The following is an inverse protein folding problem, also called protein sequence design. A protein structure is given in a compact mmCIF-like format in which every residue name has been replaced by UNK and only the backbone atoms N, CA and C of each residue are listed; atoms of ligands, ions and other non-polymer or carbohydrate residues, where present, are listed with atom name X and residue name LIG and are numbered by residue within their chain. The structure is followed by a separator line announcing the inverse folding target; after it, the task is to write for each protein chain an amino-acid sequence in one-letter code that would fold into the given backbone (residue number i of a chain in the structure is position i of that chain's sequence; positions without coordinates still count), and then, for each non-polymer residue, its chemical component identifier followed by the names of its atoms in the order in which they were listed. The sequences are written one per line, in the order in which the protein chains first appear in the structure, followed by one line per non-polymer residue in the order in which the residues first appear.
data_IF_369367169636
#
_entry.id   IF_369367169636
#
_cell.length_a   1.000
_cell.length_b   1.000
_cell.length_c   1.000
_cell.angle_alpha   90.00
_cell.angle_beta   90.00
_cell.angle_gamma   90.00
#
_symmetry.space_group_name_H-M   'P 1'
#
loop_
_entity.id
_entity.type
_entity.pdbx_description
1 polymer ?
#
# COMPACT_ATOMS: atom_id res chain seq x y z
N UNK A 1 -15.44 12.46 -28.05
CA UNK A 1 -13.91 12.88 -26.74
C UNK A 1 -13.07 11.44 -26.83
N UNK A 2 -12.10 10.90 -27.79
CA UNK A 2 -11.56 9.78 -27.51
C UNK A 2 -10.92 9.51 -26.00
N UNK A 3 -11.53 8.36 -25.17
CA UNK A 3 -10.48 8.39 -23.83
C UNK A 3 -9.16 8.38 -24.12
N UNK A 4 -8.25 9.08 -23.27
CA UNK A 4 -6.43 8.97 -23.64
C UNK A 4 -6.39 7.45 -22.99
N UNK A 5 -5.43 6.79 -23.68
CA UNK A 5 -4.97 5.11 -23.31
C UNK A 5 -3.48 5.52 -23.36
N UNK A 6 -2.88 4.36 -22.37
CA UNK A 6 -1.56 4.40 -22.04
C UNK A 6 -1.43 2.84 -21.53
N UNK A 7 0.08 2.84 -22.02
CA UNK A 7 0.26 1.42 -21.42
C UNK A 7 1.24 0.98 -20.09
N UNK A 8 0.97 0.60 -18.99
CA UNK A 8 1.39 0.45 -17.67
C UNK A 8 2.48 -0.59 -17.42
N UNK A 9 2.99 -0.47 -16.63
CA UNK A 9 3.65 -2.05 -16.25
C UNK A 9 3.33 -2.41 -14.96
N UNK A 10 3.24 -3.58 -15.01
CA UNK A 10 3.68 -4.10 -13.34
C UNK A 10 4.40 -5.46 -13.27
N UNK A 11 5.31 -5.79 -12.78
CA UNK A 11 6.64 -6.90 -13.07
C UNK A 11 6.76 -7.04 -14.40
N UNK A 12 6.27 -8.36 -15.08
CA UNK A 12 6.40 -8.41 -16.68
C UNK A 12 5.21 -8.34 -17.04
N UNK A 13 4.17 -7.94 -16.47
CA UNK A 13 2.30 -7.31 -17.30
C UNK A 13 2.84 -6.02 -18.05
N UNK A 14 2.13 -6.18 -19.03
CA UNK A 14 1.66 -5.02 -19.79
C UNK A 14 0.38 -5.00 -19.70
N UNK A 15 -0.26 -3.35 -19.06
CA UNK A 15 -1.31 -3.29 -19.11
C UNK A 15 -1.62 -2.10 -20.10
N UNK A 16 -2.39 -1.84 -21.17
CA UNK A 16 -3.28 -1.11 -21.75
C UNK A 16 -4.35 -0.50 -21.16
N UNK A 17 -4.29 0.66 -20.15
CA UNK A 17 -5.76 1.33 -20.05
C UNK A 17 -5.66 2.69 -20.46
N UNK A 18 -7.48 2.81 -20.17
CA UNK A 18 -7.89 4.39 -20.34
C UNK A 18 -8.28 4.93 -19.40
N UNK A 19 -7.84 6.10 -19.62
CA UNK A 19 -8.37 7.12 -18.65
C UNK A 19 -9.63 7.46 -18.55
N UNK A 20 -10.06 7.35 -17.00
CA UNK A 20 -11.38 7.17 -16.97
C UNK A 20 -11.53 9.15 -17.12
N UNK A 21 -12.93 9.15 -17.03
CA UNK A 21 -13.32 10.52 -17.11
C UNK A 21 -14.22 10.98 -15.77
N UNK A 22 -14.84 11.71 -15.02
CA UNK A 22 -15.83 12.49 -14.20
C UNK A 22 -14.83 11.87 -12.73
N UNK A 23 -13.89 11.59 -11.90
CA UNK A 23 -13.22 11.59 -10.96
C UNK A 23 -12.51 12.43 -11.12
N UNK A 24 -12.13 13.24 -9.50
CA UNK A 24 -10.83 13.82 -9.39
C UNK A 24 -9.36 13.36 -9.07
N UNK A 25 -9.36 11.88 -9.26
CA UNK A 25 -8.02 11.18 -9.13
C UNK A 25 -8.43 10.70 -10.66
N UNK A 26 -6.69 10.25 -10.79
CA UNK A 26 -6.24 10.39 -11.92
C UNK A 26 -6.60 8.52 -11.85
N UNK A 27 -7.31 8.02 -12.32
CA UNK A 27 -7.73 6.43 -12.31
C UNK A 27 -7.51 6.33 -13.76
N UNK A 28 -7.00 4.93 -14.17
CA UNK A 28 -7.55 4.30 -15.39
C UNK A 28 -7.73 2.85 -15.29
N UNK A 29 -8.55 2.59 -16.72
CA UNK A 29 -9.26 1.26 -16.10
C UNK A 29 -9.16 0.22 -17.34
N UNK A 30 -8.61 -0.97 -17.56
CA UNK A 30 -8.14 -1.62 -18.61
C UNK A 30 -9.23 -1.90 -19.34
N UNK A 31 -10.41 -2.18 -18.88
CA UNK A 31 -11.63 -3.12 -19.02
C UNK A 31 -12.92 -2.03 -19.06
N UNK A 32 -13.48 -1.74 -19.93
CA UNK A 32 -14.87 -1.16 -19.38
C UNK A 32 -15.90 -2.27 -19.42
N UNK A 33 -15.95 -3.22 -18.02
CA UNK A 33 -16.58 -3.71 -17.62
C UNK A 33 -17.73 -3.51 -16.66
N UNK A 34 -18.64 -4.48 -15.89
CA UNK A 34 -19.46 -4.35 -15.19
C UNK A 34 -18.79 -3.97 -13.44
N UNK A 35 -17.14 -4.74 -13.66
CA UNK A 35 -16.48 -4.84 -12.56
C UNK A 35 -15.75 -3.95 -11.99
N UNK A 36 -15.36 -2.96 -13.31
CA UNK A 36 -14.33 -1.79 -13.50
C UNK A 36 -15.52 -0.85 -13.23
N UNK A 37 -16.49 -0.67 -13.59
CA UNK A 37 -17.15 0.38 -13.38
C UNK A 37 -17.93 0.47 -11.45
N UNK A 38 -17.78 -0.50 -11.22
CA UNK A 38 -18.37 -1.08 -9.95
C UNK A 38 -17.36 -0.17 -8.84
N UNK A 39 -16.03 -0.95 -9.04
CA UNK A 39 -14.69 -0.80 -8.32
C UNK A 39 -14.58 0.73 -8.50
N UNK A 40 -14.64 2.12 -9.74
CA UNK A 40 -14.48 2.63 -10.18
C UNK A 40 -15.33 3.52 -9.07
N UNK A 41 -16.81 3.42 -8.66
CA UNK A 41 -17.21 4.40 -8.24
C UNK A 41 -17.13 3.77 -6.63
N UNK A 42 -16.86 2.84 -6.22
CA UNK A 42 -16.14 2.50 -4.76
C UNK A 42 -14.96 3.57 -4.70
N UNK A 43 -13.61 3.25 -5.47
CA UNK A 43 -12.91 4.07 -5.12
C UNK A 43 -13.18 5.52 -5.18
N UNK A 44 -14.12 6.07 -5.89
CA UNK A 44 -14.66 7.36 -6.12
C UNK A 44 -15.03 7.76 -4.61
N UNK A 45 -15.83 7.13 -4.01
CA UNK A 45 -16.85 7.12 -2.40
C UNK A 45 -15.96 6.98 -1.67
N UNK A 46 -14.81 6.24 -1.65
CA UNK A 46 -13.85 5.77 -0.57
C UNK A 46 -12.52 6.31 -0.05
N UNK A 47 -12.12 6.93 -1.56
CA UNK A 47 -10.88 8.32 -1.83
C UNK A 47 -11.48 9.69 -0.93
N UNK A 48 -12.49 9.60 -1.37
CA UNK A 48 -13.21 11.14 -0.65
C UNK A 48 -12.73 11.07 0.83
N UNK A 49 -12.68 9.67 1.63
CA UNK A 49 -12.37 9.58 3.09
C UNK A 49 -11.46 9.47 3.92
N UNK A 50 -10.14 9.37 2.50
CA UNK A 50 -8.60 9.45 3.09
C UNK A 50 -8.24 10.88 2.22
N UNK A 51 -8.06 11.44 3.53
CA UNK A 51 -7.28 12.55 3.23
C UNK A 51 -5.72 13.05 3.62
N UNK A 52 -5.37 11.98 4.48
CA UNK A 52 -3.61 11.74 5.08
C UNK A 52 -2.97 11.28 3.88
N UNK A 53 -3.09 10.88 2.70
CA UNK A 53 -1.82 10.56 1.54
C UNK A 53 -1.86 11.00 0.73
N UNK A 54 -1.09 11.45 -0.42
CA UNK A 54 -1.08 11.57 -1.45
C UNK A 54 -1.61 10.60 -2.77
N UNK A 55 -2.74 10.41 -3.19
CA UNK A 55 -3.00 9.69 -3.66
C UNK A 55 -2.37 9.45 -5.33
N UNK A 56 -1.65 8.34 -5.60
CA UNK A 56 -0.79 7.95 -6.86
C UNK A 56 -2.05 7.58 -7.65
N UNK A 57 -1.05 7.47 -9.19
CA UNK A 57 -1.91 7.23 -10.67
C UNK A 57 -2.81 5.74 -9.64
N UNK A 58 -4.09 5.32 -10.10
CA UNK A 58 -4.55 4.10 -10.02
C UNK A 58 -4.96 3.45 -10.92
N UNK A 59 -4.36 2.01 -11.36
CA UNK A 59 -5.28 1.44 -12.33
C UNK A 59 -5.95 0.46 -12.06
N UNK A 60 -7.22 -0.32 -12.75
CA UNK A 60 -7.80 -1.35 -12.35
C UNK A 60 -7.59 -2.26 -13.78
N UNK A 61 -7.29 -3.21 -13.14
CA UNK A 61 -6.63 -4.28 -13.25
C UNK A 61 -7.58 -5.58 -13.36
N UNK A 62 -7.82 -6.11 -14.40
CA UNK A 62 -8.08 -7.99 -14.68
C UNK A 62 -7.98 -8.77 -13.97
N UNK A 63 -8.89 -9.15 -13.38
CA UNK A 63 -8.23 -10.51 -12.07
C UNK A 63 -7.35 -11.79 -12.76
N UNK A 64 -7.37 -11.92 -13.39
CA UNK A 64 -6.43 -13.21 -14.20
C UNK A 64 -5.13 -12.86 -15.13
N UNK A 65 -4.44 -11.23 -15.01
CA UNK A 65 -3.51 -10.05 -15.12
C UNK A 65 -2.74 -10.12 -13.74
N UNK A 66 -3.09 -9.81 -12.58
CA UNK A 66 -2.88 -9.99 -11.37
C UNK A 66 -2.47 -11.57 -10.65
N UNK A 67 -0.95 -11.54 -10.42
CA UNK A 67 -0.63 -12.35 -9.88
C UNK A 67 -1.71 -13.15 -8.61
N UNK A 68 -2.22 -14.26 -8.54
CA UNK A 68 -2.90 -14.98 -7.77
C UNK A 68 -3.23 -14.65 -6.15
N UNK A 69 -4.38 -14.25 -5.63
CA UNK A 69 -4.79 -14.04 -4.53
C UNK A 69 -4.19 -12.49 -4.48
N UNK A 70 -3.53 -11.42 -5.09
CA UNK A 70 -3.39 -10.28 -5.35
C UNK A 70 -5.13 -9.47 -5.66
N UNK A 71 -4.69 -8.23 -3.88
CA UNK A 71 -5.96 -7.83 -3.99
C UNK A 71 -5.45 -6.43 -4.73
N UNK A 72 -4.74 -5.77 -4.53
CA UNK A 72 -4.11 -4.50 -4.97
C UNK A 72 -2.04 -4.94 -5.02
N UNK A 73 -1.60 -4.53 -5.45
CA UNK A 73 0.12 -3.80 -5.63
C UNK A 73 0.15 -2.51 -6.25
N UNK A 74 0.54 -2.15 -5.00
CA UNK A 74 1.65 -0.84 -5.41
C UNK A 74 3.74 -0.82 -5.89
N UNK A 75 3.73 -0.41 -6.94
CA UNK A 75 4.73 -0.11 -7.47
C UNK A 75 5.42 0.81 -7.43
N UNK A 76 6.61 1.13 -6.72
CA UNK A 76 7.19 2.06 -6.30
C UNK A 76 8.03 2.84 -7.13
N UNK A 77 7.93 2.25 -8.37
CA UNK A 77 9.14 2.62 -9.23
C UNK A 77 8.28 3.19 -10.15
N UNK A 78 7.33 2.81 -10.99
CA UNK A 78 6.11 3.69 -11.53
C UNK A 78 5.47 4.59 -10.86
N UNK A 79 5.05 4.68 -9.62
CA UNK A 79 4.30 5.05 -8.45
C UNK A 79 2.85 4.79 -8.78
N UNK A 80 2.73 4.24 -8.81
CA UNK A 80 1.38 2.93 -9.70
C UNK A 80 0.23 2.79 -8.23
N UNK A 81 -0.80 2.18 -8.00
CA UNK A 81 -1.55 1.33 -7.47
C UNK A 81 -2.46 0.70 -8.43
N UNK A 82 -2.13 -1.03 -8.24
CA UNK A 82 -3.10 -1.56 -9.07
C UNK A 82 -3.96 -2.01 -8.39
N UNK A 83 -5.67 -2.46 -8.90
CA UNK A 83 -6.32 -2.84 -8.06
C UNK A 83 -7.08 -3.90 -8.94
N UNK A 84 -7.10 -5.46 -8.16
CA UNK A 84 -7.43 -6.19 -8.87
C UNK A 84 -9.12 -5.43 -9.33
N UNK A 85 -10.13 -6.13 -10.50
CA UNK A 85 -11.23 -6.05 -10.96
C UNK A 85 -12.18 -7.23 -10.05
N UNK A 86 -11.61 -8.23 -9.55
CA UNK A 86 -12.04 -9.03 -8.61
C UNK A 86 -12.64 -8.04 -7.14
N UNK A 87 -12.46 -7.16 -6.96
CA UNK A 87 -12.85 -6.54 -5.34
C UNK A 87 -14.12 -5.74 -5.83
N UNK A 88 -15.16 -5.87 -6.78
CA UNK A 88 -16.20 -5.51 -7.62
C UNK A 88 -17.48 -4.91 -6.43
N UNK A 89 -17.67 -5.30 -4.77
CA UNK A 89 -18.33 -5.03 -4.36
C UNK A 89 -17.90 -5.32 -2.75
N UNK A 90 -18.10 -4.45 -1.71
CA UNK A 90 -18.04 -4.54 -0.59
C UNK A 90 -17.82 -5.86 0.50
N UNK A 91 -19.39 -6.40 0.11
CA UNK A 91 -19.39 -7.70 0.53
C UNK A 91 -18.67 -8.59 0.29
N UNK A 92 -17.87 -8.97 -1.11
CA UNK A 92 -16.94 -9.43 -1.40
C UNK A 92 -15.67 -9.43 -0.90
N UNK A 93 -15.64 -8.27 -1.18
CA UNK A 93 -13.92 -7.92 -0.38
C UNK A 93 -14.23 -7.92 0.67
N UNK A 94 -15.12 -7.84 2.00
CA UNK A 94 -15.36 -8.40 3.76
C UNK A 94 -15.05 -10.23 3.08
N UNK A 95 -15.73 -10.66 2.39
CA UNK A 95 -15.91 -11.93 2.75
C UNK A 95 -13.96 -12.64 2.41
N UNK A 96 -13.64 -11.76 1.05
CA UNK A 96 -12.00 -12.61 0.75
C UNK A 96 -10.83 -12.01 1.48
N UNK A 97 -11.41 -11.47 2.69
CA UNK A 97 -11.09 -10.62 3.96
C UNK A 97 -11.26 -11.28 5.21
N UNK A 98 -11.50 -12.40 5.35
CA UNK A 98 -11.85 -12.89 6.68
C UNK A 98 -11.35 -14.07 6.90
N UNK A 99 -9.89 -14.47 6.54
CA UNK A 99 -9.32 -15.51 7.23
C UNK A 99 -8.01 -14.90 7.94
N UNK A 100 -8.20 -13.99 8.55
CA UNK A 100 -6.65 -13.40 9.21
C UNK A 100 -5.57 -12.76 8.75
N UNK A 101 -5.82 -12.87 7.31
CA UNK A 101 -4.01 -13.36 6.45
C UNK A 101 -3.99 -11.76 6.43
N UNK A 102 -4.47 -10.84 6.13
CA UNK A 102 -4.34 -9.16 6.30
C UNK A 102 -5.26 -8.81 7.69
N UNK A 103 -4.69 -7.65 7.95
CA UNK A 103 -5.21 -6.62 8.85
C UNK A 103 -6.32 -5.68 8.24
N UNK A 104 -6.55 -6.00 6.79
CA UNK A 104 -7.73 -5.32 6.56
C UNK A 104 -9.12 -5.88 6.68
N UNK A 105 -9.90 -5.68 7.03
CA UNK A 105 -11.27 -5.84 6.79
C UNK A 105 -12.19 -5.53 5.89
N UNK A 106 -11.99 -4.21 5.17
CA UNK A 106 -13.10 -3.90 3.75
C UNK A 106 -12.07 -2.87 2.61
N UNK A 107 -12.62 -2.53 1.86
CA UNK A 107 -11.88 -2.01 0.62
C UNK A 107 -11.04 -0.66 0.90
N UNK A 108 -11.71 -0.31 2.18
CA UNK A 108 -10.60 1.32 2.66
C UNK A 108 -9.56 0.52 3.43
N UNK A 109 -9.33 -0.61 3.98
CA UNK A 109 -8.54 -0.97 4.65
C UNK A 109 -7.28 -1.46 3.28
N UNK A 110 -7.64 -2.45 2.40
CA UNK A 110 -6.57 -2.60 1.05
C UNK A 110 -6.36 -1.07 0.71
N UNK A 111 -6.76 -0.35 0.10
CA UNK A 111 -6.29 1.07 -0.10
C UNK A 111 -5.73 1.82 1.10
N UNK A 112 -5.66 1.72 2.18
CA UNK A 112 -4.63 2.66 2.50
C UNK A 112 -3.31 1.51 3.15
N UNK A 113 -3.58 0.21 2.95
CA UNK A 113 -2.26 -0.70 3.06
C UNK A 113 -1.29 -0.27 1.97
N UNK A 114 -1.82 -0.11 0.85
CA UNK A 114 -0.91 -0.02 -0.62
C UNK A 114 -0.72 1.77 -0.88
N UNK A 115 -1.41 2.79 0.51
CA UNK A 115 -1.14 4.19 0.48
C UNK A 115 0.00 4.10 1.43
N UNK A 116 -0.07 3.05 2.46
CA UNK A 116 0.99 3.47 3.53
C UNK A 116 2.63 2.65 2.89
N UNK A 117 2.45 2.08 1.74
CA UNK A 117 3.44 1.33 0.80
C UNK A 117 4.08 2.63 0.38
N UNK A 118 3.26 3.54 -0.54
CA UNK A 118 3.29 4.46 -0.65
C UNK A 118 4.24 5.32 -0.16
N UNK A 119 3.89 5.52 1.46
CA UNK A 119 4.02 6.66 1.57
C UNK A 119 5.71 6.55 2.82
N UNK A 120 5.49 5.10 2.50
CA UNK A 120 7.07 4.50 3.53
C UNK A 120 8.16 4.81 2.22
N UNK A 121 7.89 4.55 1.01
CA UNK A 121 8.55 4.74 0.38
C UNK A 121 9.34 6.60 -0.21
N UNK A 122 7.94 6.87 -0.20
CA UNK A 122 8.22 8.55 0.10
C UNK A 122 9.11 9.09 1.27
N UNK A 123 9.08 8.28 2.39
CA UNK A 123 9.92 8.68 3.32
C UNK A 123 11.20 8.84 3.04
N UNK A 124 11.99 7.53 2.61
CA UNK A 124 13.03 7.68 1.92
C UNK A 124 13.55 8.08 0.97
N UNK A 125 12.78 8.46 0.25
CA UNK A 125 13.14 9.56 -0.77
C UNK A 125 13.01 10.79 -0.62
N UNK A 126 12.32 11.27 0.19
CA UNK A 126 12.23 12.73 1.04
C UNK A 126 13.37 12.86 1.95
N UNK A 127 14.14 11.36 2.17
CA UNK A 127 15.19 11.38 3.50
C UNK A 127 16.37 11.50 2.91
N UNK A 128 16.42 10.74 1.10
CA UNK A 128 17.71 10.78 0.44
C UNK A 128 17.83 12.45 -0.50
N UNK A 129 16.76 12.83 -1.02
CA UNK A 129 16.29 13.95 -1.03
C UNK A 129 17.43 15.39 -0.79
N UNK A 130 16.80 15.24 0.46
CA UNK A 130 17.17 16.21 1.87
C UNK A 130 18.39 15.97 2.40
N UNK A 131 19.18 15.05 2.01
CA UNK A 131 20.65 14.48 2.74
C UNK A 131 21.36 14.49 1.32
N UNK A 132 21.45 15.09 0.35
CA UNK A 132 22.13 15.16 -0.87
C UNK A 132 23.54 14.88 -0.44
N UNK A 133 24.17 13.79 -1.07
CA UNK A 133 25.60 13.39 -0.70
C UNK A 133 26.01 12.47 0.48
N UNK A 134 25.15 12.33 0.85
CA UNK A 134 25.06 11.74 2.53
C UNK A 134 24.81 9.94 2.34
N UNK A 135 24.10 9.86 1.14
CA UNK A 135 23.28 8.36 0.87
C UNK A 135 23.75 8.02 -0.48
N UNK A 136 23.90 6.97 -0.79
CA UNK A 136 24.22 6.60 -2.49
C UNK A 136 23.01 6.55 -3.17
N UNK A 137 22.23 6.34 -2.80
CA UNK A 137 20.70 6.01 -3.37
C UNK A 137 19.60 5.73 -2.59
N UNK A 138 18.04 5.51 -2.68
CA UNK A 138 16.86 5.87 -1.81
C UNK A 138 16.65 4.50 -1.21
N UNK A 139 17.72 3.50 -1.60
CA UNK A 139 17.39 2.55 -0.56
C UNK A 139 18.11 2.07 0.12
N UNK A 140 19.67 3.05 0.21
CA UNK A 140 20.57 3.43 1.36
C UNK A 140 20.10 3.91 2.43
N UNK A 141 19.05 5.30 2.06
CA UNK A 141 18.43 6.16 2.72
C UNK A 141 17.13 5.45 3.64
N UNK A 142 16.49 4.16 2.88
CA UNK A 142 15.47 3.14 3.06
C UNK A 142 16.15 2.40 4.20
N UNK A 143 17.03 1.78 4.41
CA UNK A 143 18.20 1.05 5.51
C UNK A 143 18.12 1.96 6.69
N UNK A 144 18.23 3.18 6.58
CA UNK A 144 18.52 4.18 7.71
C UNK A 144 16.94 4.53 8.63
N UNK A 145 16.08 4.81 7.58
CA UNK A 145 14.62 4.99 8.40
C UNK A 145 14.48 3.97 9.00
N UNK A 146 14.37 2.31 8.40
CA UNK A 146 14.04 1.65 9.04
C UNK A 146 14.51 0.53 9.80
N UNK A 147 16.04 1.29 10.34
CA UNK A 147 17.25 0.45 11.18
C UNK A 147 16.55 0.62 12.54
N UNK A 148 15.66 1.51 13.24
CA UNK A 148 15.30 1.10 14.78
C UNK A 148 14.21 0.23 14.84
N UNK A 149 13.20 0.22 13.57
CA UNK A 149 12.26 -0.58 13.92
C UNK A 149 12.83 -2.07 13.25
N UNK A 150 13.32 -2.21 12.65
CA UNK A 150 13.94 -3.49 12.52
C UNK A 150 14.68 -3.90 13.31
N UNK A 151 15.27 -3.14 14.04
CA UNK A 151 16.29 -4.05 15.32
C UNK A 151 15.11 -3.68 16.33
N UNK A 152 13.85 -3.24 16.72
CA UNK A 152 13.14 -3.15 17.24
C UNK A 152 12.51 -5.08 17.43
N UNK A 153 12.00 -5.03 15.97
CA UNK A 153 11.29 -6.34 15.19
C UNK A 153 11.97 -7.60 15.72
N UNK A 154 13.03 -7.40 15.62
CA UNK A 154 14.45 -8.68 15.76
C UNK A 154 14.06 -8.60 16.54
N UNK A 155 14.45 -7.98 18.25
CA UNK A 155 14.60 -7.88 19.48
C UNK A 155 12.79 -8.89 19.62
N UNK A 156 11.91 -8.35 19.19
CA UNK A 156 10.53 -8.61 19.78
C UNK A 156 10.12 -10.31 19.04
N UNK A 157 10.90 -10.54 18.43
CA UNK A 157 10.58 -11.45 17.67
C UNK A 157 11.73 -12.96 18.16
N UNK A 158 13.00 -12.28 18.90
CA UNK A 158 13.45 -13.19 19.74
C UNK A 158 12.77 -13.71 21.45
N UNK A 159 11.84 -12.86 21.39
CA UNK A 159 11.19 -12.90 22.29
C UNK A 159 10.07 -13.57 22.91
N UNK A 160 9.46 -13.47 21.88
CA UNK A 160 7.89 -13.81 21.27
C UNK A 160 7.94 -14.04 19.87
N UNK A 161 8.25 -15.43 19.52
CA UNK A 161 8.53 -15.57 18.27
C UNK A 161 6.89 -15.70 17.19
N UNK A 162 5.97 -15.40 18.13
CA UNK A 162 4.14 -14.99 17.36
C UNK A 162 4.34 -13.96 17.12
N UNK A 163 5.15 -12.53 17.61
CA UNK A 163 4.65 -10.90 17.45
C UNK A 163 4.05 -10.68 16.58
N UNK A 164 4.75 -11.17 15.13
CA UNK A 164 4.37 -10.67 13.98
C UNK A 164 3.09 -11.34 13.56
N UNK A 165 2.97 -12.22 14.03
CA UNK A 165 1.94 -13.30 14.07
C UNK A 165 0.44 -12.63 14.17
N UNK A 166 0.57 -12.25 15.52
CA UNK A 166 -0.32 -11.48 16.40
C UNK A 166 -0.50 -10.28 15.92
N UNK A 167 0.08 -9.40 14.93
CA UNK A 167 -0.13 -8.13 13.92
C UNK A 167 -1.28 -9.06 12.61
N UNK A 168 -0.41 -9.51 11.69
CA UNK A 168 -0.93 -10.17 10.73
C UNK A 168 -0.07 -11.05 9.61
N UNK A 169 -0.54 -12.58 8.84
CA UNK A 169 0.17 -13.59 8.70
C UNK A 169 0.72 -12.77 7.22
N UNK A 170 0.47 -11.49 6.74
CA UNK A 170 1.16 -10.59 6.18
C UNK A 170 2.18 -10.21 6.55
N UNK A 171 2.25 -9.35 7.43
CA UNK A 171 3.68 -8.68 8.30
C UNK A 171 4.36 -9.95 8.49
N UNK A 172 4.52 -11.04 9.19
CA UNK A 172 5.16 -11.74 9.23
C UNK A 172 6.06 -12.56 7.99
N UNK A 173 4.83 -13.01 6.93
CA UNK A 173 5.74 -13.80 5.57
C UNK A 173 6.09 -12.15 4.91
N UNK A 174 6.02 -10.97 5.37
CA UNK A 174 7.23 -9.62 4.55
C UNK A 174 8.53 -10.47 5.45
N UNK A 175 8.54 -9.91 6.46
CA UNK A 175 9.58 -10.25 7.07
C UNK A 175 10.54 -12.07 6.56
N UNK A 176 9.83 -12.55 6.73
CA UNK A 176 10.18 -14.57 6.51
C UNK A 176 10.83 -13.97 4.93
N UNK A 177 9.99 -13.87 3.88
CA UNK A 177 10.39 -14.33 2.75
C UNK A 177 10.95 -13.34 1.71
N UNK A 178 11.19 -11.65 2.18
CA UNK A 178 11.54 -10.52 1.69
C UNK A 178 12.84 -10.00 2.59
N UNK A 179 12.51 -10.35 3.54
CA UNK A 179 13.20 -9.35 4.77
C UNK A 179 12.91 -7.84 5.13
N UNK A 180 11.80 -7.46 4.79
CA UNK A 180 11.23 -6.42 4.55
C UNK A 180 10.40 -5.87 5.68
N UNK A 181 10.55 -4.70 6.27
CA UNK A 181 9.40 -4.20 7.28
C UNK A 181 7.90 -3.70 6.49
N UNK A 182 7.67 -3.39 5.18
CA UNK A 182 6.82 -2.71 4.40
C UNK A 182 5.84 -3.39 4.96
N UNK A 183 5.57 -4.85 4.94
CA UNK A 183 3.83 -5.49 5.32
C UNK A 183 3.56 -5.23 6.68
N UNK A 184 4.62 -4.86 7.54
CA UNK A 184 4.69 -4.78 8.78
C UNK A 184 3.81 -3.07 9.06
N UNK A 185 4.36 -2.41 8.72
CA UNK A 185 4.20 -0.51 9.07
C UNK A 185 3.54 -0.43 7.78
N UNK A 186 2.70 -1.39 7.15
CA UNK A 186 1.38 -1.07 6.30
C UNK A 186 -0.01 -1.90 7.31
N UNK A 187 0.25 -3.27 7.97
CA UNK A 187 -0.80 -3.62 8.25
C UNK A 187 -0.89 -3.11 9.99
N UNK A 188 0.13 -2.50 10.76
CA UNK A 188 -0.08 -1.68 11.87
C UNK A 188 -1.48 -0.18 11.16
N UNK A 189 -0.69 0.29 10.61
CA UNK A 189 -1.21 1.70 10.04
C UNK A 189 -2.93 1.30 9.54
N UNK A 190 -2.79 0.11 9.19
CA UNK A 190 -4.23 -0.03 8.45
C UNK A 190 -5.25 -0.48 9.62
N UNK A 191 -5.06 -1.28 10.86
CA UNK A 191 -5.51 -1.34 12.33
C UNK A 191 -4.82 -1.24 13.41
N UNK A 192 -4.31 0.26 13.20
CA UNK A 192 -3.90 0.73 14.83
C UNK A 192 -4.21 0.32 16.15
N UNK A 193 -6.06 0.11 16.04
CA UNK A 193 -6.58 0.56 16.99
C UNK A 193 -6.41 -0.98 17.75
N UNK A 194 -6.34 -2.05 16.99
CA UNK A 194 -5.57 -3.37 17.98
C UNK A 194 -4.69 -3.74 18.16
N UNK A 195 -3.55 -2.82 17.92
CA UNK A 195 -2.23 -2.54 18.40
C UNK A 195 -1.89 -2.59 19.56
N UNK A 196 -1.32 -3.11 20.88
CA UNK A 196 -1.37 -2.57 21.94
C UNK A 196 -0.14 -2.26 22.09
N UNK A 197 0.93 -3.03 21.51
CA UNK A 197 2.56 -2.28 21.40
C UNK A 197 2.60 -0.78 20.83
N UNK A 198 2.40 0.34 22.01
CA UNK A 198 2.80 1.44 21.54
C UNK A 198 4.48 1.99 21.67
N UNK A 199 5.30 0.71 21.31
CA UNK A 199 6.73 1.23 21.35
C UNK A 199 6.68 1.16 19.34
N UNK A 200 5.89 0.12 19.29
CA UNK A 200 5.79 -0.44 17.64
C UNK A 200 4.96 0.69 16.78
N UNK A 201 3.96 0.76 17.27
CA UNK A 201 3.01 1.95 16.76
C UNK A 201 4.27 3.45 16.58
N UNK A 202 4.43 3.52 17.90
CA UNK A 202 6.10 4.96 18.07
C UNK A 202 6.61 5.59 16.87
N UNK A 203 7.89 3.98 16.73
CA UNK A 203 8.54 3.70 15.99
C UNK A 203 8.14 3.76 14.20
N UNK A 204 6.69 3.45 13.97
CA UNK A 204 6.27 3.50 12.90
C UNK A 204 5.80 4.87 12.31
N UNK A 205 5.40 5.48 13.20
CA UNK A 205 5.00 7.04 13.05
C UNK A 205 6.05 7.70 12.55
N UNK A 206 7.32 7.46 14.03
CA UNK A 206 8.83 8.03 13.34
C UNK A 206 9.01 7.94 12.20
N UNK A 207 9.15 6.72 11.42
CA UNK A 207 9.37 6.79 9.89
C UNK A 207 8.11 6.57 9.04
N UNK A 208 7.04 7.38 8.87
CA UNK A 208 6.26 7.89 8.04
C UNK A 208 6.08 9.68 8.22
N UNK A 209 7.09 9.79 9.42
CA UNK A 209 6.92 11.42 9.49
C UNK A 209 8.08 12.14 8.48
N UNK A 210 9.07 11.17 8.10
CA UNK A 210 9.61 11.52 6.89
C UNK A 210 9.14 11.99 5.53
N UNK A 211 8.32 10.59 4.86
CA UNK A 211 7.32 10.91 4.45
C UNK A 211 6.14 12.16 3.97
N UNK A 212 6.26 12.97 4.92
CA UNK A 212 5.12 14.02 5.22
C UNK A 212 5.47 15.57 4.63
N UNK A 213 4.97 15.86 3.56
CA UNK A 213 5.32 17.45 2.79
C UNK A 213 4.50 17.99 3.40
N UNK A 214 3.74 18.32 4.65
CA UNK A 214 2.91 19.33 4.93
C UNK A 214 1.24 19.27 4.63
N UNK A 215 0.34 18.77 5.05
CA UNK A 215 -0.58 19.46 5.80
C UNK A 215 -0.86 19.18 7.35
N UNK A 216 -1.12 19.38 8.31
CA UNK A 216 -1.66 19.30 9.72
C UNK A 216 -2.63 19.98 9.22
N UNK A 217 -3.74 19.15 9.99
CA UNK A 217 -5.11 19.30 10.59
C UNK A 217 -4.52 19.87 11.82
#
# INVERSE_FOLDING_TARGET
MMSRSRVFKLDKLIIRAHKTVNTNYNIWVQKNNQRSRNILKMLNITLRSIDKYEIPIIVIVRDFEMPTDSFSAYDRISDIIFINDNLDSYGKVEKMLNDDYFAARNFKGILIHELVHKRHWDAAKNLYNNSLGKYNNVEEAKMVIDASLVNYVKNQNCIDPSFLLNVSLDAYNGILFSNSINELVAEVEVDEAKILDKNLIKLIKEILSYGYNGKST
#
